data_IF_221715657293
#
_entry.id   IF_221715657293
#
_cell.length_a   1.000
_cell.length_b   1.000
_cell.length_c   1.000
_cell.angle_alpha   90.00
_cell.angle_beta   90.00
_cell.angle_gamma   90.00
#
_symmetry.space_group_name_H-M   'P 1'
#
loop_
_entity.id
_entity.type
_entity.pdbx_description
1 polymer ?
#
# COMPACT_ATOMS: atom_id res chain seq x y z
N UNK A 1 34.18 -4.06 39.67
CA UNK A 1 32.81 -4.58 38.95
C UNK A 1 33.49 -4.02 37.74
N UNK A 2 33.85 -5.48 36.58
CA UNK A 2 34.36 -4.89 35.05
C UNK A 2 33.05 -3.79 34.41
N UNK A 3 33.42 -3.00 33.94
CA UNK A 3 32.50 -2.36 32.91
C UNK A 3 31.79 -3.36 31.93
N UNK A 4 30.62 -3.62 31.65
CA UNK A 4 29.78 -3.90 30.23
C UNK A 4 30.11 -2.87 29.48
N UNK A 5 31.27 -3.62 28.62
CA UNK A 5 31.34 -3.13 27.14
C UNK A 5 29.81 -2.69 26.60
N UNK A 6 29.64 -1.42 26.34
CA UNK A 6 28.23 -1.52 25.43
C UNK A 6 28.27 -2.39 24.01
N UNK A 7 27.74 -3.40 24.05
CA UNK A 7 27.72 -3.87 22.58
C UNK A 7 27.63 -2.80 21.44
N UNK A 8 28.06 -2.37 20.53
CA UNK A 8 27.90 -2.07 19.70
C UNK A 8 27.51 -2.59 18.77
N UNK A 9 26.17 -2.05 18.38
CA UNK A 9 25.03 -2.80 17.52
C UNK A 9 25.90 -2.56 15.83
N UNK A 10 26.08 -3.54 14.96
CA UNK A 10 26.51 -3.59 13.64
C UNK A 10 25.49 -3.07 13.10
N UNK A 11 24.81 -2.46 13.05
CA UNK A 11 23.32 -1.90 12.05
C UNK A 11 23.08 -0.26 12.23
N UNK A 12 23.90 0.23 13.05
CA UNK A 12 24.02 2.21 13.02
C UNK A 12 24.22 2.81 11.84
N UNK A 13 23.99 2.69 10.74
CA UNK A 13 24.57 3.12 9.67
C UNK A 13 23.29 3.66 8.35
N UNK A 14 22.45 3.04 9.18
CA UNK A 14 21.17 3.68 8.21
C UNK A 14 20.29 4.15 9.32
N UNK A 15 20.46 5.99 9.32
CA UNK A 15 19.97 6.56 10.43
C UNK A 15 18.49 6.49 10.27
N UNK A 16 18.07 5.60 11.06
CA UNK A 16 16.19 5.37 11.60
C UNK A 16 15.49 7.27 11.43
N UNK A 17 16.08 8.38 10.95
CA UNK A 17 15.26 9.46 11.09
C UNK A 17 14.05 9.12 9.91
N UNK A 18 12.59 9.52 10.63
CA UNK A 18 11.52 9.08 9.93
C UNK A 18 11.31 9.76 8.38
N UNK A 19 12.25 11.27 8.37
CA UNK A 19 12.38 11.79 7.00
C UNK A 19 13.02 11.43 5.98
N UNK A 20 13.74 9.54 6.75
CA UNK A 20 14.13 9.57 4.95
C UNK A 20 13.76 8.65 4.22
N UNK A 21 13.78 8.84 3.34
CA UNK A 21 12.79 8.13 2.33
C UNK A 21 12.82 6.83 2.15
N UNK A 22 14.21 6.25 2.36
CA UNK A 22 14.21 4.38 2.48
C UNK A 22 13.55 3.96 3.74
N UNK A 23 13.82 4.60 4.65
CA UNK A 23 12.35 4.66 6.08
C UNK A 23 10.87 4.45 5.73
N UNK A 24 10.94 5.42 5.39
CA UNK A 24 9.55 5.89 4.77
C UNK A 24 8.67 4.88 3.14
N UNK A 25 9.82 4.55 2.52
CA UNK A 25 9.27 3.59 1.59
C UNK A 25 8.86 1.92 2.50
N UNK A 26 9.96 1.62 3.53
CA UNK A 26 9.69 0.76 4.71
C UNK A 26 8.51 0.23 4.91
N UNK A 27 7.92 1.37 5.78
CA UNK A 27 6.83 2.26 6.44
C UNK A 27 5.75 1.38 5.66
N UNK A 28 5.96 2.61 4.22
CA UNK A 28 4.95 2.02 3.26
C UNK A 28 4.63 0.56 3.09
N UNK A 29 5.87 -0.23 2.87
CA UNK A 29 6.12 -1.77 2.48
C UNK A 29 5.29 -2.44 3.90
N UNK A 30 5.38 -2.26 4.91
CA UNK A 30 5.03 -2.95 5.89
C UNK A 30 3.35 -2.64 6.43
N UNK A 31 2.88 -0.96 6.20
CA UNK A 31 1.34 -0.55 5.81
C UNK A 31 0.89 -1.57 4.62
N UNK A 32 1.42 -1.67 3.58
CA UNK A 32 0.76 -2.72 2.31
C UNK A 32 1.02 -4.10 2.47
N UNK A 33 1.71 -4.52 3.18
CA UNK A 33 1.62 -5.88 3.49
C UNK A 33 0.37 -6.18 4.47
N UNK A 34 0.29 -5.75 5.19
CA UNK A 34 -0.93 -5.14 6.59
C UNK A 34 -1.88 -4.99 6.30
N UNK A 35 -2.47 -4.05 4.86
CA UNK A 35 -3.22 -3.86 3.94
C UNK A 35 -3.75 -5.20 3.17
N UNK A 36 -2.64 -5.54 2.74
CA UNK A 36 -2.97 -7.11 2.23
C UNK A 36 -3.63 -8.32 2.48
N UNK A 37 -2.99 -8.32 3.83
CA UNK A 37 -3.40 -9.24 5.01
C UNK A 37 -4.71 -8.91 5.61
N UNK A 38 -5.23 -7.75 5.86
CA UNK A 38 -6.62 -7.03 5.87
C UNK A 38 -7.53 -7.70 5.04
N UNK A 39 -7.05 -7.58 3.60
CA UNK A 39 -7.78 -7.43 2.37
C UNK A 39 -7.93 -9.42 2.58
N UNK A 40 -7.35 -10.07 2.59
CA UNK A 40 -7.23 -11.33 2.37
C UNK A 40 -8.28 -11.97 3.35
N UNK A 41 -8.49 -10.89 4.45
CA UNK A 41 -9.25 -11.67 5.35
C UNK A 41 -10.54 -10.98 5.89
N UNK A 42 -10.73 -10.29 4.68
CA UNK A 42 -11.80 -8.65 5.05
C UNK A 42 -13.48 -9.86 4.57
N UNK A 43 -13.99 -9.42 5.30
CA UNK A 43 -15.73 -10.42 5.14
C UNK A 43 -16.01 -9.65 3.71
N UNK A 44 -16.23 -10.21 2.73
CA UNK A 44 -17.27 -10.39 1.39
C UNK A 44 -18.11 -9.40 1.53
N UNK A 45 -17.82 -8.30 1.01
CA UNK A 45 -19.12 -7.19 0.97
C UNK A 45 -18.22 -5.79 1.23
N UNK A 46 -18.68 -4.11 1.87
CA UNK A 46 -18.21 -3.32 2.08
C UNK A 46 -16.43 -3.40 2.76
N UNK A 47 -16.27 -4.40 3.82
CA UNK A 47 -14.96 -3.63 4.14
C UNK A 47 -14.11 -5.06 3.33
N UNK A 48 -14.12 -5.77 2.25
CA UNK A 48 -13.00 -5.78 1.35
C UNK A 48 -13.31 -4.92 0.50
N UNK A 49 -13.73 -4.48 0.27
CA UNK A 49 -14.11 -3.10 -1.13
C UNK A 49 -12.83 -1.98 -0.28
N UNK A 50 -13.22 -1.62 1.01
CA UNK A 50 -12.78 -0.58 2.27
C UNK A 50 -10.74 -1.11 1.71
N UNK A 51 -10.89 -2.29 2.53
CA UNK A 51 -9.27 -3.09 2.44
C UNK A 51 -8.30 -2.93 1.41
N UNK A 52 -9.75 -3.07 0.54
CA UNK A 52 -9.33 -3.26 -1.30
C UNK A 52 -8.47 -1.76 -1.40
N UNK A 53 -9.24 -0.75 -1.60
CA UNK A 53 -8.89 0.68 -1.84
C UNK A 53 -7.50 1.58 -0.98
N UNK A 54 -7.95 1.01 0.40
CA UNK A 54 -6.00 0.96 1.23
C UNK A 54 -5.24 0.44 0.70
N UNK A 55 -4.87 -1.26 0.24
CA UNK A 55 -4.30 -1.18 -0.28
C UNK A 55 -3.44 -0.76 -1.54
N UNK A 56 -4.54 -0.42 -2.29
CA UNK A 56 -4.26 0.34 -3.39
C UNK A 56 -3.56 1.37 -3.39
N UNK A 57 -4.01 2.42 -2.59
CA UNK A 57 -3.45 3.52 -2.07
C UNK A 57 -2.03 3.68 -1.30
N UNK A 58 -1.98 2.74 -0.74
CA UNK A 58 -0.60 2.45 -0.42
C UNK A 58 0.35 2.01 -1.29
N UNK A 59 -0.25 1.15 -2.46
CA UNK A 59 0.63 0.87 -3.64
C UNK A 59 1.18 2.05 -4.25
N UNK A 60 0.33 2.89 -4.92
CA UNK A 60 0.32 3.99 -5.73
C UNK A 60 1.53 4.83 -4.02
N UNK A 61 1.17 5.26 -3.19
CA UNK A 61 2.11 5.90 -2.33
C UNK A 61 3.63 5.21 -2.20
N UNK A 62 3.96 4.13 -2.01
CA UNK A 62 5.03 3.15 -2.25
C UNK A 62 5.84 3.62 -3.71
N UNK A 63 5.17 3.39 -4.62
CA UNK A 63 5.37 3.20 -6.10
C UNK A 63 6.36 4.83 -6.31
N UNK A 64 5.75 6.15 -5.35
CA UNK A 64 6.33 7.40 -5.50
C UNK A 64 7.56 7.52 -5.23
N UNK A 65 7.81 6.46 -4.40
CA UNK A 65 8.91 6.73 -3.83
C UNK A 65 10.22 5.95 -4.06
N UNK A 66 9.84 4.53 -4.98
CA UNK A 66 10.66 3.52 -5.33
C UNK A 66 11.12 4.01 -7.02
N UNK A 67 12.52 3.51 -7.25
CA UNK A 67 13.16 3.94 -8.41
C UNK A 67 12.59 2.99 -9.82
N UNK A 68 12.53 3.01 -10.85
CA UNK A 68 11.62 2.51 -11.99
C UNK A 68 12.11 1.19 -11.84
N UNK A 69 13.23 0.77 -12.09
CA UNK A 69 13.99 -0.86 -11.71
C UNK A 69 13.46 -1.51 -10.49
N UNK A 70 12.61 -0.33 -9.76
CA UNK A 70 12.53 -1.87 -8.32
C UNK A 70 10.91 -1.53 -8.29
N UNK A 71 10.16 -0.98 -9.35
CA UNK A 71 9.06 -0.53 -9.92
C UNK A 71 8.10 -2.09 -9.89
N UNK A 72 8.81 -2.25 -11.53
CA UNK A 72 8.94 -3.32 -12.04
C UNK A 72 9.06 -4.47 -11.47
N UNK A 73 9.34 -4.69 -10.49
CA UNK A 73 9.67 -5.63 -9.65
C UNK A 73 8.69 -6.16 -9.22
N UNK A 74 7.42 -5.35 -8.40
CA UNK A 74 6.39 -5.25 -7.69
C UNK A 74 5.61 -6.29 -8.22
N UNK A 75 5.22 -7.32 -6.64
CA UNK A 75 4.11 -8.42 -7.45
C UNK A 75 2.93 -7.62 -7.56
N UNK A 76 2.26 -7.99 -8.77
CA UNK A 76 0.72 -7.44 -9.23
C UNK A 76 -0.30 -7.44 -7.83
N UNK A 77 -1.15 -6.71 -8.02
CA UNK A 77 -2.12 -6.74 -6.60
C UNK A 77 -3.36 -7.46 -6.94
N UNK A 78 -3.95 -7.55 -5.65
CA UNK A 78 -4.97 -8.49 -5.86
C UNK A 78 -6.26 -7.77 -7.11
N UNK A 79 -7.15 -8.41 -7.63
CA UNK A 79 -7.83 -7.77 -8.26
C UNK A 79 -9.25 -7.03 -7.92
N UNK A 80 -9.40 -5.91 -7.78
CA UNK A 80 -11.19 -5.28 -7.28
C UNK A 80 -12.26 -6.34 -7.48
N UNK A 81 -12.79 -6.53 -6.15
CA UNK A 81 -14.11 -7.24 -5.49
C UNK A 81 -15.10 -6.22 -6.25
N UNK A 82 -16.11 -6.96 -6.43
CA UNK A 82 -17.67 -6.77 -7.43
C UNK A 82 -17.63 -5.30 -6.98
N UNK A 83 -17.54 -5.15 -6.01
CA UNK A 83 -18.21 -3.43 -5.65
C UNK A 83 -17.48 -2.36 -5.23
N UNK A 84 -16.38 -2.68 -5.08
CA UNK A 84 -14.77 -1.72 -4.75
C UNK A 84 -15.06 -0.74 -6.46
N UNK A 85 -15.16 -0.92 -7.58
CA UNK A 85 -15.45 -0.09 -8.14
C UNK A 85 -16.77 0.34 -9.13
N UNK A 86 -16.90 1.93 -8.85
CA UNK A 86 -18.31 2.18 -9.76
C UNK A 86 -18.29 1.26 -11.06
N UNK A 87 -19.37 1.65 -11.62
CA UNK A 87 -20.16 0.79 -13.22
C UNK A 87 -19.13 1.56 -13.75
N UNK A 88 -18.70 2.75 -14.14
CA UNK A 88 -17.86 3.26 -14.87
C UNK A 88 -16.34 3.01 -15.07
N UNK A 89 -16.12 2.55 -13.97
CA UNK A 89 -14.63 2.23 -13.29
C UNK A 89 -14.63 0.93 -13.46
N UNK A 90 -15.60 0.05 -13.85
CA UNK A 90 -15.48 -1.60 -13.83
C UNK A 90 -15.19 -1.53 -15.39
N UNK A 91 -16.30 -0.76 -16.34
CA UNK A 91 -16.03 -0.52 -17.90
C UNK A 91 -14.77 -0.43 -18.37
N UNK A 92 -14.02 0.94 -18.15
CA UNK A 92 -12.66 1.40 -18.57
C UNK A 92 -12.08 0.18 -17.84
N UNK A 93 -12.53 -1.14 -16.86
CA UNK A 93 -11.47 -1.98 -16.48
C UNK A 93 -11.20 -2.84 -17.42
N UNK A 94 -12.27 -3.46 -18.13
CA UNK A 94 -12.62 -4.36 -18.61
C UNK A 94 -12.26 -3.75 -20.58
N UNK A 95 -12.05 -2.60 -20.74
CA UNK A 95 -11.68 -1.78 -21.85
C UNK A 95 -10.04 -1.91 -21.36
N UNK A 96 -9.44 -2.07 -20.36
CA UNK A 96 -7.90 -2.42 -20.39
C UNK A 96 -7.57 -0.56 -20.33
N UNK A 97 -8.64 0.11 -20.06
CA UNK A 97 -8.37 1.64 -20.09
C UNK A 97 -7.87 2.33 -18.61
N UNK A 98 -8.53 1.87 -17.69
CA UNK A 98 -8.29 1.80 -16.26
C UNK A 98 -7.26 1.85 -15.68
N UNK A 99 -6.46 2.88 -15.33
CA UNK A 99 -5.09 2.86 -14.51
C UNK A 99 -5.88 2.79 -13.05
N UNK A 100 -5.87 2.16 -12.27
CA UNK A 100 -6.44 1.90 -10.81
C UNK A 100 -5.94 3.00 -9.95
N UNK A 101 -4.00 3.16 -9.99
CA UNK A 101 -3.38 4.34 -9.38
C UNK A 101 -3.92 5.35 -9.39
N UNK A 102 -4.39 5.87 -10.63
CA UNK A 102 -4.92 7.00 -11.06
C UNK A 102 -6.62 7.47 -11.06
N UNK A 103 -7.27 6.54 -10.01
CA UNK A 103 -8.42 6.74 -10.26
C UNK A 103 -8.62 6.99 -8.18
N UNK A 104 -9.67 7.57 -8.70
CA UNK A 104 -10.30 7.59 -6.74
C UNK A 104 -11.26 6.68 -6.57
N UNK A 105 -11.19 6.50 -5.04
CA UNK A 105 -12.65 5.61 -5.04
C UNK A 105 -13.89 5.99 -4.80
N UNK A 106 -14.64 5.29 -5.04
CA UNK A 106 -16.46 5.77 -5.30
C UNK A 106 -16.64 6.24 -3.76
N UNK A 107 -18.22 7.69 -3.88
CA UNK A 107 -17.64 8.57 -3.12
C UNK A 107 -17.82 8.05 -1.76
N UNK A 108 -19.33 6.45 -1.75
CA UNK A 108 -19.21 5.71 -0.35
C UNK A 108 -17.97 5.62 0.53
N UNK A 109 -17.13 4.90 -0.53
CA UNK A 109 -15.30 4.62 0.24
C UNK A 109 -14.85 5.55 0.38
N UNK A 110 -14.82 6.99 -0.51
CA UNK A 110 -13.82 7.81 0.35
C UNK A 110 -13.95 8.51 1.20
N UNK A 111 -15.38 9.14 1.66
CA UNK A 111 -15.72 9.06 2.70
C UNK A 111 -15.47 8.14 4.44
N UNK A 112 -15.48 6.90 3.96
CA UNK A 112 -14.97 5.87 5.00
C UNK A 112 -13.40 5.95 5.12
N UNK A 113 -12.54 6.45 4.04
CA UNK A 113 -11.31 6.42 3.61
C UNK A 113 -10.77 7.69 4.18
N UNK A 114 -11.66 8.46 4.89
CA UNK A 114 -11.36 9.62 5.26
C UNK A 114 -10.77 11.01 3.68
N UNK A 115 -11.18 10.79 2.84
CA UNK A 115 -10.68 10.95 1.98
C UNK A 115 -11.74 11.40 0.94
#
# INVERSE_FOLDING_TARGET
MPERAALRRPWHGASDRPEEPAVAALRLQRAEVDALLAFRHAEPGEDENLAWWRLQRLRVARRALLPETERNRLPPLPQPPVHALSWWQGVKLRTGRLRVEEESPPRAIARRLGT
#
